data_IF_308208833849
#
_entry.id   IF_308208833849
#
_cell.length_a   1.000
_cell.length_b   1.000
_cell.length_c   1.000
_cell.angle_alpha   90.00
_cell.angle_beta   90.00
_cell.angle_gamma   90.00
#
_symmetry.space_group_name_H-M   'P 1'
#
loop_
_entity.id
_entity.type
_entity.pdbx_description
1 polymer ?
#
# COMPACT_ATOMS: atom_id res chain seq x y z
N UNK A 1 -11.96 -18.48 -11.28
CA UNK A 1 -11.63 -17.89 -10.16
C UNK A 1 -10.47 -18.85 -9.52
N UNK A 2 -10.32 -20.28 -10.16
CA UNK A 2 -9.25 -20.94 -9.86
C UNK A 2 -7.90 -20.86 -10.65
N UNK A 3 -7.84 -20.36 -11.75
CA UNK A 3 -6.56 -19.92 -11.97
C UNK A 3 -5.63 -18.70 -11.49
N UNK A 4 -6.46 -17.34 -10.80
CA UNK A 4 -5.94 -16.27 -9.90
C UNK A 4 -5.36 -16.81 -8.80
N UNK A 5 -6.51 -18.16 -7.93
CA UNK A 5 -6.14 -18.10 -7.02
C UNK A 5 -4.97 -19.70 -6.79
N UNK A 6 -4.90 -20.50 -7.96
CA UNK A 6 -3.43 -21.71 -7.68
C UNK A 6 -2.46 -20.49 -8.21
N UNK A 7 -2.30 -19.35 -8.94
CA UNK A 7 -1.05 -18.56 -8.85
C UNK A 7 -1.16 -17.66 -7.97
N UNK A 8 -1.80 -17.15 -6.85
CA UNK A 8 -1.62 -16.77 -5.81
C UNK A 8 -1.22 -17.63 -4.50
N UNK A 9 -1.83 -19.17 -4.68
CA UNK A 9 -0.95 -20.11 -3.82
C UNK A 9 0.49 -20.12 -4.01
N UNK A 10 1.47 -20.19 -5.21
CA UNK A 10 2.30 -20.66 -5.71
C UNK A 10 3.18 -19.54 -5.93
N UNK A 11 2.25 -17.90 -5.42
CA UNK A 11 3.23 -16.96 -5.66
C UNK A 11 3.43 -16.88 -4.00
N UNK A 12 5.15 -16.31 -3.75
CA UNK A 12 5.15 -15.95 -2.93
C UNK A 12 4.81 -14.52 -2.45
N UNK A 13 4.34 -13.90 -1.05
CA UNK A 13 4.07 -12.39 -1.03
C UNK A 13 5.85 -12.03 -0.94
N UNK A 14 6.50 -12.11 -0.57
CA UNK A 14 7.87 -11.94 -0.33
C UNK A 14 8.56 -11.18 -1.84
N UNK A 15 8.30 -12.76 -2.54
CA UNK A 15 8.55 -12.13 -3.89
C UNK A 15 7.84 -11.38 -4.61
N UNK A 16 6.50 -10.60 -4.82
CA UNK A 16 5.71 -10.10 -5.13
C UNK A 16 6.16 -8.57 -4.68
N UNK A 17 5.93 -8.32 -3.29
CA UNK A 17 6.66 -6.81 -2.57
C UNK A 17 8.01 -6.57 -3.10
N UNK A 18 8.74 -7.43 -3.23
CA UNK A 18 10.50 -7.18 -4.02
C UNK A 18 10.32 -6.81 -5.09
N UNK A 19 9.38 -7.66 -6.12
CA UNK A 19 8.98 -7.38 -7.72
C UNK A 19 8.67 -5.60 -7.16
N UNK A 20 6.98 -5.43 -6.94
CA UNK A 20 6.88 -4.10 -6.66
C UNK A 20 7.53 -2.99 -6.08
N UNK A 21 8.77 -3.16 -4.97
CA UNK A 21 9.35 -2.29 -4.70
C UNK A 21 10.83 -1.97 -5.42
N UNK A 22 11.26 -3.35 -6.45
CA UNK A 22 11.89 -2.72 -7.61
C UNK A 22 12.10 -1.67 -8.57
N UNK A 23 10.27 -2.30 -9.19
CA UNK A 23 9.89 -1.67 -10.29
C UNK A 23 9.68 0.03 -9.66
N UNK A 24 9.27 -0.18 -8.50
CA UNK A 24 8.93 1.41 -7.90
C UNK A 24 10.41 2.06 -8.15
N UNK A 25 10.96 1.86 -7.41
CA UNK A 25 12.80 1.84 -7.45
C UNK A 25 12.99 2.89 -8.67
N UNK A 26 13.53 1.66 -9.65
CA UNK A 26 13.51 1.62 -11.06
C UNK A 26 12.52 3.02 -11.70
N UNK A 27 11.09 2.57 -11.63
CA UNK A 27 10.55 3.81 -11.58
C UNK A 27 10.59 5.28 -11.34
N UNK A 28 11.21 5.41 -9.96
CA UNK A 28 11.66 6.86 -9.55
C UNK A 28 12.54 7.66 -10.42
N UNK A 29 13.58 6.77 -10.75
CA UNK A 29 14.23 7.69 -11.88
C UNK A 29 13.73 8.71 -12.85
N UNK A 30 12.24 8.44 -13.15
CA UNK A 30 11.92 9.39 -13.78
C UNK A 30 10.12 9.48 -13.21
N UNK A 31 9.86 10.75 -13.30
CA UNK A 31 8.18 11.03 -12.84
C UNK A 31 7.18 9.82 -12.83
N UNK A 32 7.03 9.40 -11.42
CA UNK A 32 6.65 8.17 -11.32
C UNK A 32 5.88 8.94 -9.99
N UNK A 33 4.39 7.72 -10.14
CA UNK A 33 3.59 8.16 -8.56
C UNK A 33 4.26 7.87 -7.26
N UNK A 34 4.88 8.99 -6.82
CA UNK A 34 5.60 9.32 -5.66
C UNK A 34 5.49 8.08 -4.54
N UNK A 35 3.74 7.93 -4.35
CA UNK A 35 3.35 7.18 -3.16
C UNK A 35 3.36 5.56 -3.15
N UNK A 36 4.14 5.12 -4.27
CA UNK A 36 4.22 3.52 -4.51
C UNK A 36 5.09 3.14 -3.91
N UNK A 37 6.25 3.53 -3.95
CA UNK A 37 7.55 3.44 -3.09
C UNK A 37 7.27 3.22 -1.48
N UNK A 38 7.00 4.29 -0.78
CA UNK A 38 7.07 4.18 0.68
C UNK A 38 5.42 3.34 1.18
N UNK A 39 4.85 2.86 0.21
CA UNK A 39 3.89 1.99 0.33
C UNK A 39 4.45 0.46 0.61
N UNK A 40 5.09 0.42 -0.69
CA UNK A 40 5.80 -1.06 -0.87
C UNK A 40 6.66 -1.33 0.32
N UNK A 41 7.33 -0.09 0.54
CA UNK A 41 8.53 -0.38 2.02
C UNK A 41 7.78 -0.48 3.14
N UNK A 42 6.89 -0.27 3.16
CA UNK A 42 5.95 -0.58 4.35
C UNK A 42 5.33 -1.99 4.11
N UNK A 43 4.94 -2.62 3.02
CA UNK A 43 4.76 -3.78 2.57
C UNK A 43 5.49 -4.92 3.42
N UNK A 44 6.79 -4.95 3.07
CA UNK A 44 7.70 -5.64 3.09
C UNK A 44 8.03 -5.54 4.95
N UNK A 45 8.23 -4.46 5.38
CA UNK A 45 8.26 -4.36 7.21
C UNK A 45 6.73 -4.92 7.52
N UNK A 46 6.00 -4.51 7.26
CA UNK A 46 4.30 -5.32 7.52
C UNK A 46 4.53 -6.67 7.56
N UNK A 47 4.94 -7.13 6.41
CA UNK A 47 5.36 -8.59 6.01
C UNK A 47 6.15 -9.77 7.13
N UNK A 48 7.27 -8.48 7.41
CA UNK A 48 8.16 -9.23 8.38
C UNK A 48 7.82 -8.71 9.59
N UNK A 49 6.90 -8.55 9.97
CA UNK A 49 5.86 -7.91 11.47
C UNK A 49 5.29 -9.59 11.56
N UNK A 50 5.78 -10.44 12.57
CA UNK A 50 5.08 -11.30 13.00
C UNK A 50 4.21 -11.08 14.43
N UNK A 51 4.45 -10.15 15.12
CA UNK A 51 3.67 -10.34 16.39
C UNK A 51 2.45 -9.45 16.30
N UNK A 52 2.06 -9.12 15.27
CA UNK A 52 0.71 -8.82 14.93
C UNK A 52 0.27 -8.89 13.16
N UNK A 53 -0.77 -8.87 12.98
CA UNK A 53 -1.26 -8.91 11.39
C UNK A 53 -2.26 -7.91 11.36
N UNK A 54 -2.02 -6.31 12.52
CA UNK A 54 -2.58 -5.19 11.69
C UNK A 54 -1.66 -4.31 10.77
N UNK A 55 -0.21 -4.51 11.00
CA UNK A 55 0.30 -3.76 9.71
C UNK A 55 0.26 -4.37 8.36
N UNK A 56 0.05 -6.07 8.02
CA UNK A 56 -0.15 -6.51 7.55
C UNK A 56 -2.07 -6.26 6.50
N UNK A 57 -2.86 -6.18 7.56
CA UNK A 57 -3.99 -5.38 7.14
C UNK A 57 -3.95 -3.97 6.65
N UNK A 58 -3.43 -3.53 7.11
CA UNK A 58 -3.27 -2.06 6.63
C UNK A 58 -2.58 -1.63 5.15
N UNK A 59 -1.53 -2.83 5.71
CA UNK A 59 -1.15 -2.41 3.92
C UNK A 59 -2.30 -3.01 2.90
N UNK A 60 -2.17 -4.58 3.37
CA UNK A 60 -3.45 -4.88 2.18
C UNK A 60 -4.44 -4.07 1.78
N UNK A 61 -5.06 -3.28 3.03
CA UNK A 61 -6.15 -2.07 2.41
C UNK A 61 -5.78 -1.02 1.24
N UNK A 62 -4.69 -0.55 2.21
CA UNK A 62 -3.84 1.11 1.53
C UNK A 62 -3.48 0.70 0.01
N UNK A 63 -2.96 -0.87 -0.11
CA UNK A 63 -2.19 -1.38 -1.63
C UNK A 63 -3.56 -1.45 -2.47
N UNK A 64 -4.59 -1.82 -1.79
CA UNK A 64 -6.09 -1.83 -2.70
C UNK A 64 -6.46 -0.66 -2.66
N UNK A 65 -6.41 0.66 -1.91
CA UNK A 65 -6.47 2.54 -3.04
C UNK A 65 -5.29 2.59 -3.52
N UNK A 66 -4.39 2.13 -3.36
CA UNK A 66 -3.27 2.51 -4.27
C UNK A 66 -3.98 2.15 -6.00
N UNK A 67 -4.39 1.38 -6.09
CA UNK A 67 -4.76 0.67 -7.14
C UNK A 67 -5.58 1.42 -8.00
N UNK A 68 -6.66 2.35 -6.99
CA UNK A 68 -7.48 3.88 -7.91
C UNK A 68 -6.67 4.57 -7.97
N UNK A 69 -5.67 4.87 -6.93
CA UNK A 69 -4.73 6.19 -7.50
C UNK A 69 -4.16 5.70 -8.59
N UNK A 70 -3.49 4.65 -8.34
CA UNK A 70 -2.69 4.68 -10.11
C UNK A 70 -3.71 4.73 -11.22
N UNK A 71 -4.54 4.36 -11.38
CA UNK A 71 -5.49 4.57 -12.26
C UNK A 71 -6.09 5.85 -12.59
N UNK A 72 -6.12 6.55 -11.66
CA UNK A 72 -6.34 7.85 -11.25
C UNK A 72 -5.05 8.95 -12.16
N UNK A 73 -4.16 8.58 -11.71
CA UNK A 73 -2.23 8.57 -12.50
C UNK A 73 -2.41 8.78 -13.49
N UNK A 74 -3.03 7.48 -14.03
CA UNK A 74 -2.37 7.53 -15.55
C UNK A 74 -3.33 8.20 -16.25
N UNK A 75 -4.74 8.05 -15.86
CA UNK A 75 -5.52 9.37 -16.65
C UNK A 75 -5.22 10.59 -16.67
N UNK A 76 -4.84 11.05 -15.50
CA UNK A 76 -4.00 12.38 -15.41
C UNK A 76 -3.10 12.80 -16.37
N UNK A 77 -2.12 11.97 -16.43
CA UNK A 77 -0.57 11.64 -16.83
C UNK A 77 -0.10 11.40 -18.24
N UNK A 78 -1.06 10.04 -18.73
CA UNK A 78 -1.46 9.60 -19.65
C UNK A 78 -2.07 9.83 -21.02
N UNK A 79 -2.32 10.59 -21.14
CA UNK A 79 -3.26 11.37 -22.13
C UNK A 79 -2.67 12.13 -22.93
N UNK A 80 -2.77 11.75 -24.24
CA UNK A 80 -2.12 12.73 -25.59
C UNK A 80 -2.52 13.68 -25.68
N UNK A 81 -3.55 13.82 -24.95
CA UNK A 81 -4.42 15.37 -25.43
C UNK A 81 -3.84 16.41 -24.12
N UNK A 82 -3.10 16.18 -23.40
CA UNK A 82 -2.90 17.06 -22.59
C UNK A 82 -1.18 17.76 -23.50
N UNK A 83 -0.83 17.22 -24.49
CA UNK A 83 0.24 17.87 -25.64
C UNK A 83 -0.79 18.81 -26.55
N UNK A 84 -1.56 19.16 -26.53
CA UNK A 84 -1.99 20.00 -27.48
C UNK A 84 -2.18 21.82 -27.13
N UNK A 85 -2.78 21.84 -25.90
CA UNK A 85 -3.13 23.24 -25.88
C UNK A 85 -2.86 24.04 -24.11
N UNK A 86 -1.70 23.12 -23.20
CA UNK A 86 -0.58 23.64 -22.49
C UNK A 86 0.72 22.88 -22.61
N UNK A 87 1.48 23.98 -22.59
CA UNK A 87 3.01 23.49 -22.74
C UNK A 87 3.16 22.88 -21.62
N UNK A 88 2.87 21.79 -21.95
CA UNK A 88 3.54 20.56 -19.99
C UNK A 88 4.44 20.25 -20.71
N UNK A 89 5.54 19.58 -19.87
CA UNK A 89 7.16 20.14 -20.76
C UNK A 89 6.88 18.40 -20.89
N UNK A 90 7.38 18.41 -21.78
CA UNK A 90 7.23 16.42 -22.31
C UNK A 90 8.69 16.22 -21.54
N UNK A 91 8.08 15.46 -20.08
CA UNK A 91 8.86 14.98 -19.27
C UNK A 91 9.85 13.72 -19.80
N UNK A 92 11.47 13.98 -19.81
CA UNK A 92 12.18 12.70 -20.17
C UNK A 92 11.98 11.51 -19.18
N UNK A 93 11.53 10.26 -19.78
CA UNK A 93 11.28 9.35 -19.43
C UNK A 93 10.18 8.96 -19.37
N UNK A 94 8.98 9.71 -19.05
CA UNK A 94 8.00 8.79 -18.83
C UNK A 94 7.27 7.65 -19.36
N UNK A 95 7.64 7.23 -20.60
CA UNK A 95 7.23 5.82 -21.29
C UNK A 95 8.06 4.89 -20.16
N UNK A 96 8.98 4.90 -19.84
CA UNK A 96 9.71 4.09 -19.21
C UNK A 96 9.15 3.66 -17.61
N UNK A 97 8.90 4.92 -17.32
CA UNK A 97 8.26 5.15 -16.06
C UNK A 97 6.93 4.36 -16.15
N UNK A 98 6.22 4.68 -17.39
CA UNK A 98 4.59 4.02 -17.64
C UNK A 98 4.79 2.70 -17.62
N UNK A 99 5.86 2.04 -18.27
CA UNK A 99 6.03 0.48 -18.48
C UNK A 99 6.01 -0.24 -16.76
N UNK A 100 7.09 0.32 -16.04
CA UNK A 100 7.23 -0.11 -14.68
C UNK A 100 5.78 -0.26 -13.58
N UNK A 101 5.16 0.92 -14.18
CA UNK A 101 4.16 1.08 -13.38
C UNK A 101 2.97 0.38 -13.99
N UNK A 102 2.57 -0.04 -15.13
CA UNK A 102 1.91 -0.80 -15.84
C UNK A 102 2.08 -2.25 -15.16
N UNK A 103 3.07 -2.72 -15.29
CA UNK A 103 3.88 -4.45 -14.75
C UNK A 103 3.13 -4.25 -13.13
N UNK A 104 3.67 -2.87 -12.17
CA UNK A 104 3.25 -3.01 -10.80
C UNK A 104 1.64 -2.83 -10.78
N UNK A 105 0.68 -2.15 -11.33
CA UNK A 105 -0.55 -2.08 -11.24
C UNK A 105 -1.43 -3.30 -11.57
N UNK A 106 -0.83 -4.42 -12.67
CA UNK A 106 -1.26 -5.68 -13.06
C UNK A 106 -0.58 -6.52 -11.90
N UNK A 107 0.45 -6.39 -11.39
CA UNK A 107 0.64 -6.69 -9.67
C UNK A 107 0.19 -7.17 -9.00
N UNK A 108 -0.57 -5.62 -8.69
CA UNK A 108 -1.04 -5.32 -7.28
C UNK A 108 -2.18 -6.23 -6.87
N UNK A 109 -3.14 -6.44 -7.77
CA UNK A 109 -5.09 -7.66 -7.23
C UNK A 109 -3.93 -9.10 -6.97
N UNK A 110 -3.17 -9.35 -7.65
CA UNK A 110 -2.49 -10.81 -7.23
C UNK A 110 -1.73 -10.46 -5.69
N UNK A 111 -1.29 -9.24 -5.39
CA UNK A 111 -0.67 -9.08 -4.49
C UNK A 111 -1.76 -8.83 -3.34
N UNK A 112 -2.42 -8.27 -3.69
CA UNK A 112 -3.82 -8.32 -2.43
C UNK A 112 -3.99 -9.29 -2.05
N UNK A 113 -4.65 -10.48 -3.54
CA UNK A 113 -5.16 -11.83 -3.14
C UNK A 113 -4.23 -12.59 -2.14
N UNK A 114 -2.80 -12.58 -2.03
CA UNK A 114 -1.45 -13.12 -1.79
C UNK A 114 -1.98 -12.67 -0.43
N UNK A 115 -1.47 -11.47 0.16
CA UNK A 115 -1.70 -10.87 1.35
C UNK A 115 -2.44 -11.18 1.96
N UNK A 116 -4.24 -11.61 1.30
CA UNK A 116 -4.95 -12.10 2.52
C UNK A 116 -4.98 -13.33 2.40
N UNK A 117 -4.43 -14.08 1.66
CA UNK A 117 -4.26 -15.75 1.88
C UNK A 117 -2.90 -15.97 2.67
N UNK A 118 -2.29 -14.52 3.26
CA UNK A 118 -1.31 -14.53 4.44
C UNK A 118 -1.88 -14.44 5.75
N UNK A 119 -3.27 -13.36 5.96
CA UNK A 119 -3.61 -13.12 6.74
C UNK A 119 -4.18 -14.41 7.36
N UNK A 120 -5.04 -15.04 6.06
CA UNK A 120 -5.48 -16.31 6.94
C UNK A 120 -5.06 -17.06 7.33
N UNK A 121 -3.66 -17.44 6.45
CA UNK A 121 -3.09 -18.39 6.73
C UNK A 121 -2.05 -18.79 8.32
N UNK A 122 -2.20 -16.70 8.51
CA UNK A 122 -1.61 -16.72 10.03
C UNK A 122 -2.68 -16.70 11.21
N UNK A 123 -3.74 -17.70 10.81
CA UNK A 123 -4.62 -17.24 11.61
C UNK A 123 -5.76 -16.17 11.98
N UNK A 124 -6.03 -15.63 10.57
CA UNK A 124 -6.74 -14.28 11.32
C UNK A 124 -7.70 -13.89 10.26
N UNK A 125 -8.88 -13.03 10.19
CA UNK A 125 -9.51 -13.02 9.22
C UNK A 125 -9.23 -11.31 9.02
N UNK A 126 -9.15 -11.07 7.17
CA UNK A 126 -9.43 -9.69 6.57
C UNK A 126 -10.61 -8.77 6.62
N UNK A 127 -10.26 -7.92 7.75
CA UNK A 127 -11.84 -7.30 7.68
C UNK A 127 -11.35 -5.92 7.06
N UNK A 128 -12.27 -5.57 6.28
CA UNK A 128 -11.82 -4.29 5.04
C UNK A 128 -11.82 -3.20 6.16
N UNK A 129 -10.84 -1.80 6.50
CA UNK A 129 -11.25 -1.27 7.40
C UNK A 129 -11.00 -1.25 9.04
N UNK A 130 -10.66 -2.67 8.98
CA UNK A 130 -10.05 -2.75 10.61
C UNK A 130 -9.66 -1.30 10.80
N UNK A 131 -10.07 -1.01 12.69
CA UNK A 131 -9.90 -0.55 13.99
C UNK A 131 -8.61 0.40 13.38
N UNK A 132 -9.04 1.48 12.22
CA UNK A 132 -7.36 2.21 12.36
C UNK A 132 -6.43 2.99 13.32
N UNK A 133 -7.54 2.80 14.58
CA UNK A 133 -7.13 3.27 15.74
C UNK A 133 -5.97 1.93 16.34
N UNK A 134 -6.01 1.14 15.85
CA UNK A 134 -4.88 -0.10 15.87
C UNK A 134 -3.36 -0.39 15.30
N UNK A 135 -3.84 0.78 13.77
CA UNK A 135 -2.91 0.78 13.12
C UNK A 135 -1.45 0.77 13.55
N UNK A 136 -0.60 0.10 12.76
CA UNK A 136 0.83 0.68 13.54
C UNK A 136 1.18 2.25 13.36
N UNK A 137 1.82 2.91 14.61
CA UNK A 137 2.00 4.00 14.53
C UNK A 137 0.89 4.77 15.05
N UNK A 138 -0.70 4.36 15.20
CA UNK A 138 -1.39 4.94 16.28
C UNK A 138 -1.30 4.84 17.21
N UNK A 139 -1.88 6.51 17.76
CA UNK A 139 -1.22 6.71 19.32
C UNK A 139 -2.49 5.55 20.11
N UNK A 140 -2.63 5.13 20.55
CA UNK A 140 -3.77 4.56 21.70
C UNK A 140 -3.59 5.11 22.95
N UNK A 141 -4.23 6.44 22.86
CA UNK A 141 -4.43 6.58 24.37
C UNK A 141 -3.95 7.74 24.98
N UNK A 142 -2.86 8.36 24.28
CA UNK A 142 -2.10 9.61 24.85
C UNK A 142 -2.31 10.73 24.84
N UNK A 143 -3.84 10.91 24.46
CA UNK A 143 -4.42 12.19 25.19
C UNK A 143 -5.62 11.96 26.62
N UNK A 144 -5.71 10.39 26.65
CA UNK A 144 -6.66 9.63 28.04
C UNK A 144 -5.64 9.65 29.51
N UNK A 145 -5.14 9.96 28.90
CA UNK A 145 -4.10 9.53 30.34
C UNK A 145 -3.86 11.48 31.04
N UNK A 146 -4.19 12.10 30.65
CA UNK A 146 -4.03 13.67 30.93
C UNK A 146 -5.20 14.29 31.72
N UNK A 147 -6.43 13.55 31.38
CA UNK A 147 -7.60 14.33 31.89
C UNK A 147 -8.12 13.42 32.87
N UNK A 148 -7.98 12.17 33.38
CA UNK A 148 -8.33 11.52 34.59
C UNK A 148 -7.62 11.81 35.74
N UNK A 149 -6.71 12.64 35.57
CA UNK A 149 -5.78 12.74 36.73
C UNK A 149 -6.00 13.89 37.74
N UNK A 150 -6.94 14.07 38.09
CA UNK A 150 -7.12 15.58 38.91
C UNK A 150 -8.67 15.18 39.84
N UNK A 151 -9.09 13.74 40.12
CA UNK A 151 -10.25 13.68 40.97
C UNK A 151 -9.94 13.55 42.17
N UNK A 152 -8.60 12.36 42.09
CA UNK A 152 -8.34 11.89 44.15
C UNK A 152 -7.53 13.02 44.25
N UNK A 153 -7.90 14.02 45.54
CA UNK A 153 -7.15 14.77 46.03
C UNK A 153 -7.58 16.05 46.99
N UNK A 154 -9.22 15.91 47.57
CA UNK A 154 -9.93 16.53 47.74
C UNK A 154 -10.00 16.18 49.70
N UNK A 155 -9.20 15.68 50.27
CA UNK A 155 -9.46 15.66 51.74
C UNK A 155 -9.78 16.81 52.21
N UNK A 156 -11.06 17.57 52.88
CA UNK A 156 -11.15 18.46 54.33
C UNK A 156 -12.57 18.44 54.44
#
# INVERSE_FOLDING_TARGET
MDALQSVAQQTNLATLLNLHLGLSLFGALSTCPVYNLPVFFFGVWAYNYHDSNVPLKTFTSVLALTIVLDVIWFILHGSPLQAKDIEIPHESGFTFCMVMNIISLIGKPITVFTSINTIQSRGDTFTVGGNWSEAPGAFPGAYQTVRDGNEEGGYH
#
